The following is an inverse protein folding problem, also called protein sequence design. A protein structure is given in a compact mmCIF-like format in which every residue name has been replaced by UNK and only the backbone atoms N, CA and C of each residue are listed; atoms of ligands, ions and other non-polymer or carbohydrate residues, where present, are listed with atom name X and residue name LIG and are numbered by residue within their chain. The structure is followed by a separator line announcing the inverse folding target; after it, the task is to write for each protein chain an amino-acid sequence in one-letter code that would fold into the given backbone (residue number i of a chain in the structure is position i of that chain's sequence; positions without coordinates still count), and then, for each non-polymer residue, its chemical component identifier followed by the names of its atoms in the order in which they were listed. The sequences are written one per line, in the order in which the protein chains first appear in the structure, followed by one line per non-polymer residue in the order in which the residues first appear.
data_IF_029731701098
#
_entry.id   IF_029731701098
#
_cell.length_a   1.000
_cell.length_b   1.000
_cell.length_c   1.000
_cell.angle_alpha   90.00
_cell.angle_beta   90.00
_cell.angle_gamma   90.00
#
_symmetry.space_group_name_H-M   'P 1'
#
loop_
_entity.id
_entity.type
_entity.pdbx_description
1 polymer ?
#
# COMPACT_ATOMS: atom_id res chain seq x y z
N UNK A 1 5.65 9.58 4.24
CA UNK A 1 4.79 9.89 6.01
C UNK A 1 3.47 9.90 5.51
N UNK A 2 2.34 10.47 4.79
CA UNK A 2 1.36 10.15 4.79
C UNK A 2 0.36 9.26 4.71
N UNK A 3 0.83 8.51 3.51
CA UNK A 3 0.16 7.10 3.42
C UNK A 3 0.58 6.11 5.00
N UNK A 4 1.90 5.97 5.48
CA UNK A 4 2.13 5.35 6.64
C UNK A 4 0.96 6.02 7.47
N UNK A 5 0.83 6.94 7.88
CA UNK A 5 0.01 7.58 8.86
C UNK A 5 -1.40 7.10 8.64
N UNK A 6 -1.72 7.22 7.01
CA UNK A 6 -3.32 7.23 6.98
C UNK A 6 -3.26 5.30 7.25
N UNK A 7 -2.52 4.85 7.12
CA UNK A 7 -2.48 3.12 6.81
C UNK A 7 -2.77 2.61 8.30
N UNK A 8 -1.79 3.43 9.06
CA UNK A 8 -1.49 3.36 10.90
C UNK A 8 -2.98 3.33 11.30
N UNK A 9 -3.71 4.83 10.94
CA UNK A 9 -5.02 5.15 11.39
C UNK A 9 -5.69 3.92 10.56
N UNK A 10 -5.66 3.91 9.72
CA UNK A 10 -7.18 2.61 9.63
C UNK A 10 -6.99 1.60 10.06
N UNK A 11 -5.29 1.07 10.74
CA UNK A 11 -5.53 -0.36 11.47
C UNK A 11 -5.86 0.18 13.01
N UNK A 12 -5.26 0.97 13.26
CA UNK A 12 -6.29 1.94 14.88
C UNK A 12 -7.57 1.96 14.81
N UNK A 13 -8.43 2.46 13.50
CA UNK A 13 -9.72 2.65 13.15
C UNK A 13 -10.52 1.11 13.43
N UNK A 14 -10.03 0.48 13.04
CA UNK A 14 -10.47 -1.01 13.43
C UNK A 14 -10.16 -1.76 14.45
N UNK A 15 -9.24 -1.57 15.61
CA UNK A 15 -8.80 -2.25 16.52
C UNK A 15 -9.19 -1.23 17.77
N UNK A 16 -9.27 0.19 17.80
CA UNK A 16 -9.78 0.92 18.88
C UNK A 16 -11.19 1.37 18.82
N UNK A 17 -12.06 0.99 19.85
CA UNK A 17 -13.19 0.89 19.96
C UNK A 17 -14.01 2.64 20.14
N UNK A 18 -13.37 3.22 20.56
CA UNK A 18 -13.40 4.86 20.24
C UNK A 18 -13.52 5.10 18.71
N UNK A 19 -12.51 4.26 17.80
CA UNK A 19 -12.01 5.03 16.58
C UNK A 19 -13.15 4.22 15.56
N UNK A 20 -13.22 3.10 16.38
CA UNK A 20 -14.40 2.48 15.48
C UNK A 20 -16.07 3.14 15.75
N UNK A 21 -16.14 3.64 16.74
CA UNK A 21 -17.31 4.62 17.37
C UNK A 21 -17.59 5.97 16.27
N UNK A 22 -16.26 6.56 16.12
CA UNK A 22 -16.09 7.54 15.09
C UNK A 22 -16.89 7.16 13.67
N UNK A 23 -16.21 5.43 13.09
CA UNK A 23 -16.14 5.53 11.68
C UNK A 23 -17.89 5.35 11.62
N UNK A 24 -18.71 5.09 12.68
CA UNK A 24 -20.01 4.59 12.38
C UNK A 24 -20.79 6.40 12.29
N UNK A 25 -20.28 7.32 13.12
CA UNK A 25 -20.87 8.83 12.60
C UNK A 25 -20.77 9.36 11.78
N UNK A 26 -20.20 8.43 10.30
CA UNK A 26 -20.26 8.97 9.16
C UNK A 26 -19.88 10.03 8.58
N UNK A 27 -19.82 11.62 8.11
CA UNK A 27 -19.11 12.20 7.53
C UNK A 27 -18.16 12.56 8.26
N UNK A 28 -18.86 13.50 9.74
CA UNK A 28 -18.09 13.93 10.85
C UNK A 28 -16.73 13.28 11.41
N UNK A 29 -17.38 11.75 11.55
CA UNK A 29 -15.93 11.10 12.11
C UNK A 29 -14.93 10.61 11.20
N UNK A 30 -14.91 10.60 10.05
CA UNK A 30 -14.27 10.69 8.59
C UNK A 30 -12.99 11.97 8.65
N UNK A 31 -14.25 12.95 8.78
CA UNK A 31 -13.41 14.09 8.85
C UNK A 31 -12.68 14.06 9.92
N UNK A 32 -12.99 13.72 11.81
CA UNK A 32 -11.79 13.30 12.41
C UNK A 32 -10.54 12.59 12.73
N UNK A 33 -11.22 11.49 11.87
CA UNK A 33 -10.07 10.31 11.50
C UNK A 33 -9.12 10.92 10.66
N UNK A 34 -9.67 11.95 9.41
CA UNK A 34 -8.56 12.85 8.69
C UNK A 34 -7.79 13.67 9.36
N UNK A 35 -8.12 14.68 9.89
CA UNK A 35 -7.24 14.66 11.00
C UNK A 35 -6.44 14.69 11.90
N UNK A 36 -6.85 13.08 12.53
CA UNK A 36 -5.57 12.53 13.04
C UNK A 36 -4.84 12.29 12.22
N UNK A 37 -5.22 11.32 10.54
CA UNK A 37 -4.24 11.19 9.85
C UNK A 37 -3.07 12.60 9.70
N UNK A 38 -3.57 13.74 9.67
CA UNK A 38 -2.51 15.00 9.69
C UNK A 38 -1.62 14.77 10.61
N UNK A 39 -2.23 15.03 11.44
CA UNK A 39 -0.77 15.09 12.55
C UNK A 39 -0.37 14.10 12.88
N UNK A 40 -0.42 12.63 12.71
CA UNK A 40 0.51 12.00 12.61
C UNK A 40 1.31 11.59 11.55
N UNK A 41 1.55 12.01 10.13
CA UNK A 41 1.59 12.76 8.90
C UNK A 41 2.63 13.93 9.55
N UNK A 42 2.31 14.60 10.16
CA UNK A 42 3.75 15.69 10.43
C UNK A 42 4.73 14.70 11.40
N UNK A 43 4.03 14.66 12.86
CA UNK A 43 4.81 13.65 13.66
C UNK A 43 5.55 12.78 12.58
N UNK A 44 5.19 11.85 12.06
CA UNK A 44 6.51 11.03 10.78
C UNK A 44 7.00 11.27 10.25
N UNK A 45 6.36 12.48 9.60
CA UNK A 45 7.33 13.26 8.75
C UNK A 45 8.30 13.64 9.22
N UNK A 46 8.55 14.62 10.85
CA UNK A 46 9.17 15.11 11.29
C UNK A 46 10.49 13.94 11.85
N UNK A 47 10.04 12.77 12.41
CA UNK A 47 10.96 11.79 12.32
C UNK A 47 12.20 11.15 11.33
N UNK A 48 11.35 11.43 10.04
CA UNK A 48 12.09 10.84 8.99
C UNK A 48 13.11 12.05 8.81
N UNK A 49 12.45 13.36 8.90
CA UNK A 49 13.11 14.63 8.47
C UNK A 49 14.44 14.00 8.83
N UNK A 50 14.72 14.11 10.09
CA UNK A 50 15.20 14.22 11.20
C UNK A 50 16.62 12.99 11.25
N UNK A 51 16.13 11.66 11.01
CA UNK A 51 16.77 11.01 10.23
C UNK A 51 17.20 11.08 9.36
N UNK A 52 16.85 11.40 7.75
CA UNK A 52 17.16 12.27 7.01
C UNK A 52 18.68 13.27 6.81
N UNK A 53 18.41 13.68 8.06
CA UNK A 53 19.21 15.38 8.40
C UNK A 53 20.87 14.52 8.86
N UNK A 54 20.17 13.96 9.83
CA UNK A 54 21.50 13.27 10.43
C UNK A 54 22.65 12.37 9.50
N UNK A 55 21.76 11.89 8.92
CA UNK A 55 22.29 10.92 7.38
C UNK A 55 22.78 11.59 6.72
N UNK A 56 22.93 12.69 6.21
CA UNK A 56 23.61 13.87 5.16
C UNK A 56 24.65 14.50 5.98
N UNK A 57 24.39 14.41 7.44
CA UNK A 57 25.63 15.25 8.22
C UNK A 57 26.86 14.06 8.12
N UNK A 58 26.08 12.84 8.46
CA UNK A 58 27.26 12.02 8.41
C UNK A 58 27.85 11.77 7.17
N UNK A 59 27.23 11.38 6.26
CA UNK A 59 28.22 11.10 4.64
C UNK A 59 28.81 12.61 4.19
N UNK A 60 28.98 13.23 5.07
CA UNK A 60 29.81 15.11 4.59
C UNK A 60 29.23 15.80 3.33
N UNK A 61 27.90 15.56 2.76
CA UNK A 61 27.33 16.16 1.79
C UNK A 61 26.66 17.53 2.27
N UNK A 62 26.75 17.55 3.68
CA UNK A 62 26.42 19.07 4.29
C UNK A 62 27.86 19.96 3.86
N UNK A 63 27.42 21.34 3.67
CA UNK A 63 28.43 22.44 3.52
C UNK A 63 28.59 22.52 4.85
N UNK A 64 28.00 22.63 5.72
CA UNK A 64 28.10 23.34 7.10
C UNK A 64 27.76 22.50 8.03
N UNK A 65 27.79 21.12 8.86
CA UNK A 65 26.96 20.45 9.29
C UNK A 65 27.11 20.89 10.87
N UNK A 66 25.60 21.12 10.90
CA UNK A 66 25.47 21.83 12.60
C UNK A 66 23.81 22.02 12.91
N UNK A 67 23.67 22.15 13.99
CA UNK A 67 22.23 22.66 14.65
C UNK A 67 21.52 23.31 13.66
N UNK A 68 22.09 24.57 12.85
CA UNK A 68 21.10 25.26 11.58
C UNK A 68 20.92 24.67 10.71
N UNK A 69 21.49 23.55 10.12
CA UNK A 69 21.75 22.55 8.96
C UNK A 69 20.66 21.16 8.91
N UNK A 70 20.91 21.09 10.44
CA UNK A 70 19.65 20.23 10.92
C UNK A 70 18.21 20.78 11.05
N UNK A 71 18.48 22.13 11.96
CA UNK A 71 16.82 22.72 11.76
C UNK A 71 16.37 22.89 10.16
N UNK A 72 17.23 23.58 9.16
CA UNK A 72 16.89 24.00 7.90
C UNK A 72 16.16 22.89 6.87
N UNK A 73 16.85 21.72 7.43
CA UNK A 73 16.60 20.61 6.80
C UNK A 73 14.94 20.18 6.79
N UNK A 74 15.30 19.66 8.34
CA UNK A 74 13.51 19.17 9.04
C UNK A 74 12.72 20.05 8.80
N UNK A 75 12.57 21.44 9.10
CA UNK A 75 11.62 22.29 7.95
C UNK A 75 11.13 22.03 6.66
N UNK A 76 12.35 22.17 6.01
CA UNK A 76 11.89 22.16 4.56
C UNK A 76 11.26 20.57 4.49
N UNK A 77 11.73 19.84 4.37
CA UNK A 77 11.16 18.11 4.31
C UNK A 77 9.51 18.13 5.16
N UNK A 78 9.31 19.13 6.08
CA UNK A 78 8.48 18.59 6.80
C UNK A 78 7.25 19.57 5.79
N UNK A 79 7.85 20.40 5.70
CA UNK A 79 6.68 21.76 4.69
C UNK A 79 6.66 21.54 3.70
N UNK A 80 7.26 20.49 2.80
CA UNK A 80 7.33 19.68 1.72
C UNK A 80 6.40 18.88 1.64
N UNK A 81 6.08 18.21 2.89
CA UNK A 81 5.26 16.93 3.26
C UNK A 81 4.12 17.49 3.21
N UNK A 82 4.07 18.69 3.87
CA UNK A 82 2.75 18.97 4.46
C UNK A 82 1.87 19.90 3.16
N UNK A 83 3.03 20.38 2.53
CA UNK A 83 2.34 20.94 1.01
C UNK A 83 1.72 19.97 0.24
N UNK A 84 2.46 18.42 0.12
CA UNK A 84 2.31 17.79 -0.61
C UNK A 84 1.29 16.98 -0.35
N UNK A 85 1.02 16.87 1.10
CA UNK A 85 -0.17 16.34 1.75
C UNK A 85 -1.74 17.33 1.23
N UNK A 86 -1.42 18.48 1.41
CA UNK A 86 -2.45 19.32 1.36
C UNK A 86 -2.92 19.48 -0.14
N UNK A 87 -1.78 19.33 -1.35
CA UNK A 87 -1.99 19.37 -2.34
C UNK A 87 -2.54 18.18 -3.30
N UNK A 88 -2.77 17.07 -2.30
CA UNK A 88 -3.21 15.36 -2.47
C UNK A 88 -4.42 15.54 -1.88
N UNK A 89 -4.93 15.99 -1.02
CA UNK A 89 -6.35 16.38 -0.14
C UNK A 89 -6.84 17.49 -1.39
N UNK A 90 -6.71 18.41 -1.83
CA UNK A 90 -7.48 19.27 -2.64
C UNK A 90 -7.83 18.89 -4.08
N UNK A 91 -6.52 17.59 -4.68
CA UNK A 91 -7.09 16.92 -6.26
C UNK A 91 -7.81 15.82 -5.62
N UNK A 92 -8.21 15.29 -4.86
CA UNK A 92 -9.30 14.26 -4.21
C UNK A 92 -10.80 14.87 -3.68
N UNK A 93 -10.94 16.24 -3.02
CA UNK A 93 -11.61 16.49 -2.87
C UNK A 93 -12.91 17.65 -4.28
N UNK A 94 -11.23 18.32 -4.97
CA UNK A 94 -12.12 18.86 -6.21
C UNK A 94 -11.84 18.34 -7.88
N UNK A 95 -10.93 17.39 -7.56
CA UNK A 95 -10.74 16.58 -8.93
C UNK A 95 -11.24 15.32 -9.01
N UNK A 96 -10.39 14.88 -10.02
CA UNK A 96 -10.66 12.92 -10.34
C UNK A 96 -9.81 12.22 -9.70
N UNK A 97 -10.41 11.29 -8.91
CA UNK A 97 -10.11 10.08 -8.39
C UNK A 97 -9.00 10.11 -6.90
N UNK A 98 -8.18 9.54 -6.21
CA UNK A 98 -7.27 9.85 -5.28
C UNK A 98 -6.53 10.48 -5.71
N UNK A 99 -6.04 11.72 -4.90
CA UNK A 99 -5.22 12.89 -5.40
C UNK A 99 -3.60 12.59 -4.88
N UNK A 100 -3.68 11.72 -4.08
CA UNK A 100 -2.23 11.34 -3.24
C UNK A 100 -1.71 10.20 -4.08
N UNK A 101 -2.78 9.36 -4.21
CA UNK A 101 -2.16 8.20 -6.03
C UNK A 101 -1.65 8.61 -6.95
N UNK A 102 -2.36 9.87 -7.36
CA UNK A 102 -2.09 10.63 -8.45
C UNK A 102 -0.79 11.26 -8.41
N UNK A 103 -0.43 11.68 -7.07
CA UNK A 103 1.16 12.28 -7.03
C UNK A 103 2.18 10.81 -7.17
N UNK A 104 1.50 10.10 -6.35
CA UNK A 104 2.83 9.29 -6.39
C UNK A 104 2.97 8.32 -7.84
N UNK A 105 2.05 8.21 -8.51
CA UNK A 105 2.24 7.97 -9.87
C UNK A 105 2.84 9.20 -10.83
N UNK A 106 2.82 10.50 -10.31
CA UNK A 106 3.54 11.38 -11.05
C UNK A 106 4.67 11.33 -10.82
N UNK A 107 5.19 10.94 -9.93
CA UNK A 107 6.53 10.99 -9.21
C UNK A 107 7.75 10.00 -9.60
N UNK A 108 6.83 8.48 -9.80
CA UNK A 108 7.09 7.80 -10.76
C UNK A 108 7.42 7.78 -12.24
N UNK A 109 6.53 8.44 -12.76
CA UNK A 109 6.33 8.49 -14.31
C UNK A 109 7.74 9.99 -14.32
N UNK A 110 7.67 10.83 -13.82
CA UNK A 110 9.04 11.58 -13.76
C UNK A 110 10.07 10.96 -13.53
N UNK A 111 10.22 9.82 -13.13
CA UNK A 111 11.63 9.13 -12.91
C UNK A 111 12.22 8.44 -13.91
N UNK A 112 11.09 7.93 -15.20
CA UNK A 112 11.41 7.11 -16.08
C UNK A 112 12.53 7.67 -17.08
N UNK A 113 12.14 8.97 -17.56
CA UNK A 113 13.31 9.49 -18.27
C UNK A 113 14.73 9.56 -18.28
N UNK A 114 14.83 10.17 -16.86
CA UNK A 114 15.98 10.22 -15.76
C UNK A 114 16.36 8.56 -15.80
N UNK A 115 15.75 7.53 -15.57
CA UNK A 115 16.60 6.12 -15.31
C UNK A 115 17.22 5.80 -16.86
N UNK A 116 16.64 6.15 -18.06
CA UNK A 116 16.42 6.25 -19.35
C UNK A 116 17.70 6.42 -19.57
N UNK A 117 17.86 7.77 -19.44
CA UNK A 117 19.01 8.27 -19.44
C UNK A 117 20.61 8.09 -19.33
N UNK A 118 19.77 7.65 -17.94
CA UNK A 118 21.84 7.03 -17.01
C UNK A 118 21.74 5.92 -17.85
N UNK A 119 20.78 4.96 -18.05
CA UNK A 119 20.93 3.85 -18.60
C UNK A 119 21.66 3.66 -19.72
N UNK A 120 21.12 4.87 -20.40
CA UNK A 120 21.77 4.77 -22.38
C UNK A 120 23.34 5.41 -21.89
N UNK A 121 23.53 6.41 -20.94
CA UNK A 121 24.79 6.95 -20.55
C UNK A 121 25.91 5.49 -20.11
N UNK A 122 25.68 5.20 -19.24
CA UNK A 122 26.19 3.85 -19.20
C UNK A 122 26.28 3.47 -19.92
N UNK A 123 25.64 2.88 -20.73
CA UNK A 123 26.07 1.94 -21.76
C UNK A 123 26.49 2.67 -23.27
N UNK A 124 26.96 3.93 -23.59
CA UNK A 124 27.74 4.54 -24.18
C UNK A 124 29.50 4.52 -23.44
N UNK A 125 29.33 4.52 -22.17
CA UNK A 125 30.62 4.31 -21.50
C UNK A 125 31.19 2.83 -21.53
N UNK A 126 30.68 2.05 -21.88
CA UNK A 126 30.78 0.34 -21.87
C UNK A 126 30.51 -0.26 -21.07
N UNK A 127 30.34 0.55 -20.03
CA UNK A 127 29.49 -0.21 -18.66
C UNK A 127 28.46 -1.18 -18.22
N UNK A 128 27.70 -1.07 -19.64
CA UNK A 128 26.63 -1.84 -19.47
C UNK A 128 26.80 -2.74 -21.16
N UNK A 129 26.48 -3.62 -21.65
CA UNK A 129 26.51 -4.00 -22.95
C UNK A 129 25.17 -3.52 -23.56
N UNK A 130 24.96 -3.13 -24.47
CA UNK A 130 23.54 -2.62 -25.57
C UNK A 130 22.69 -3.75 -25.22
N UNK A 131 23.12 -4.99 -25.63
CA UNK A 131 22.13 -6.26 -25.26
C UNK A 131 21.25 -6.49 -24.10
N UNK A 132 22.07 -6.32 -22.96
CA UNK A 132 21.68 -6.23 -21.48
C UNK A 132 20.76 -5.41 -20.94
N UNK A 133 21.06 -3.92 -21.89
CA UNK A 133 20.19 -2.84 -22.00
C UNK A 133 18.80 -3.39 -22.40
N UNK A 134 18.31 -3.79 -23.50
CA UNK A 134 17.98 -4.51 -24.16
C UNK A 134 16.80 -5.68 -23.67
N UNK A 135 17.74 -6.52 -22.73
CA UNK A 135 16.72 -7.35 -21.98
C UNK A 135 15.92 -7.02 -21.05
N UNK A 136 16.98 -5.89 -19.98
CA UNK A 136 16.56 -5.31 -18.99
C UNK A 136 14.86 -4.30 -19.46
N UNK A 137 14.63 -4.12 -20.62
CA UNK A 137 13.98 -3.62 -21.15
C UNK A 137 12.58 -4.33 -21.58
N UNK A 138 13.11 -5.32 -22.30
CA UNK A 138 12.22 -6.53 -22.26
C UNK A 138 11.12 -7.11 -21.12
N UNK A 139 12.41 -7.60 -20.07
CA UNK A 139 12.08 -8.04 -18.95
C UNK A 139 11.18 -6.67 -18.25
N UNK A 140 11.15 -5.80 -18.21
CA UNK A 140 10.48 -4.70 -17.61
C UNK A 140 9.08 -3.96 -18.00
N UNK A 141 9.06 -4.40 -19.70
CA UNK A 141 8.01 -4.30 -20.49
C UNK A 141 6.75 -6.35 -20.16
N UNK A 142 7.62 -7.18 -19.66
CA UNK A 142 6.84 -8.07 -19.46
C UNK A 142 6.49 -8.17 -18.18
N UNK A 143 7.05 -7.78 -17.06
CA UNK A 143 6.60 -7.44 -15.46
C UNK A 143 5.42 -6.55 -15.40
N UNK A 144 5.08 -5.43 -16.52
CA UNK A 144 4.06 -4.72 -16.54
C UNK A 144 3.10 -5.47 -16.99
N UNK A 145 3.19 -5.92 -17.94
CA UNK A 145 2.00 -7.09 -18.60
C UNK A 145 1.85 -7.63 -17.54
N UNK A 146 2.45 -8.48 -17.39
CA UNK A 146 2.11 -9.61 -16.19
C UNK A 146 1.22 -9.36 -14.45
N UNK A 147 1.94 -7.90 -14.50
CA UNK A 147 1.04 -6.98 -13.35
C UNK A 147 -0.15 -6.80 -13.58
N UNK A 148 -0.61 -6.24 -14.88
CA UNK A 148 -1.99 -5.41 -15.47
C UNK A 148 -2.47 -6.75 -15.50
N UNK A 149 -1.73 -7.87 -16.12
CA UNK A 149 -2.81 -9.11 -16.23
C UNK A 149 -3.58 -9.60 -15.23
N UNK A 150 -2.74 -9.54 -13.75
CA UNK A 150 -2.90 -9.95 -12.42
C UNK A 150 -4.63 -9.10 -11.89
N UNK A 151 -3.92 -8.01 -11.87
CA UNK A 151 -4.34 -7.24 -11.63
C UNK A 151 -5.98 -6.31 -12.33
N UNK A 152 -6.20 -7.11 -13.78
CA UNK A 152 -7.50 -7.32 -14.03
C UNK A 152 -8.05 -8.35 -13.64
N UNK A 153 -7.59 -8.93 -13.28
CA UNK A 153 -8.24 -10.28 -13.04
C UNK A 153 -9.16 -10.28 -11.98
N UNK A 154 -10.23 -11.07 -12.33
CA UNK A 154 -11.71 -11.10 -11.75
C UNK A 154 -12.13 -12.37 -11.61
N UNK A 155 -12.54 -12.52 -10.03
CA UNK A 155 -13.10 -14.10 -9.80
C UNK A 155 -14.45 -13.20 -9.93
N UNK A 156 -15.59 -13.92 -10.62
CA UNK A 156 -17.19 -13.99 -10.61
C UNK A 156 -17.32 -14.84 -9.67
N UNK A 157 -18.36 -14.41 -9.00
CA UNK A 157 -18.96 -15.35 -8.15
C UNK A 157 -20.38 -14.83 -8.76
N UNK A 158 -21.72 -15.96 -9.44
CA UNK A 158 -23.00 -15.96 -10.01
C UNK A 158 -23.58 -15.56 -8.17
N UNK A 159 -24.56 -14.74 -8.17
CA UNK A 159 -25.11 -14.44 -6.72
C UNK A 159 -26.52 -14.57 -8.21
N UNK A 160 -27.78 -15.25 -7.67
CA UNK A 160 -29.11 -15.28 -8.15
C UNK A 160 -30.05 -14.12 -7.28
N UNK A 161 -30.68 -13.49 -7.79
CA UNK A 161 -31.83 -12.68 -7.25
C UNK A 161 -33.09 -13.65 -7.06
N UNK A 162 -33.88 -13.23 -5.95
CA UNK A 162 -35.52 -13.97 -6.19
C UNK A 162 -36.21 -13.45 -7.05
N UNK A 163 -37.14 -14.07 -7.56
CA UNK A 163 -38.40 -13.57 -8.38
C UNK A 163 -39.33 -12.46 -7.69
N UNK A 164 -39.13 -11.45 -7.91
CA UNK A 164 -39.94 -10.21 -7.62
C UNK A 164 -41.16 -10.48 -8.59
N UNK A 165 -41.95 -10.86 -7.57
CA UNK A 165 -43.62 -10.64 -8.54
C UNK A 165 -43.84 -8.94 -8.00
N UNK A 166 -44.46 -7.94 -8.83
CA UNK A 166 -44.42 -6.44 -8.84
C UNK A 166 -45.68 -6.48 -9.85
N UNK A 167 -46.92 -6.50 -9.14
CA UNK A 167 -48.41 -6.49 -9.56
C UNK A 167 -48.35 -7.56 -10.13
N UNK A 168 -49.15 -7.94 -11.51
CA UNK A 168 -49.31 -8.85 -12.45
C UNK A 168 -48.52 -9.16 -13.41
N UNK A 169 -47.08 -8.18 -13.37
CA UNK A 169 -45.57 -8.53 -14.41
C UNK A 169 -45.04 -9.32 -12.85
N UNK A 170 -44.38 -10.71 -13.53
CA UNK A 170 -43.37 -11.66 -13.21
C UNK A 170 -41.87 -11.16 -13.28
N UNK A 171 -41.27 -10.42 -12.89
CA UNK A 171 -39.81 -9.79 -13.55
C UNK A 171 -38.93 -10.80 -13.31
N UNK A 172 -38.56 -11.50 -14.62
CA UNK A 172 -37.49 -12.80 -14.56
C UNK A 172 -36.30 -12.96 -13.35
N UNK A 173 -36.06 -13.55 -13.03
CA UNK A 173 -35.13 -13.82 -11.86
C UNK A 173 -33.63 -13.32 -12.09
N UNK A 174 -32.94 -12.16 -12.68
CA UNK A 174 -31.79 -11.88 -12.79
C UNK A 174 -30.37 -12.43 -11.98
N UNK A 175 -29.88 -13.05 -13.10
CA UNK A 175 -28.45 -13.63 -12.54
C UNK A 175 -27.49 -12.51 -12.40
N UNK A 176 -26.65 -11.81 -11.56
CA UNK A 176 -25.71 -11.34 -11.45
C UNK A 176 -24.32 -11.85 -10.98
N UNK A 177 -23.38 -11.48 -11.46
CA UNK A 177 -22.14 -11.73 -10.76
C UNK A 177 -21.18 -10.33 -9.65
N UNK A 178 -21.23 -11.38 -8.55
CA UNK A 178 -20.19 -10.34 -8.03
C UNK A 178 -18.93 -10.63 -7.94
N UNK A 179 -17.95 -9.52 -8.80
CA UNK A 179 -16.73 -9.08 -9.29
C UNK A 179 -15.94 -9.14 -7.70
N UNK A 180 -14.38 -10.20 -7.63
CA UNK A 180 -14.27 -10.21 -6.53
C UNK A 180 -12.48 -9.96 -7.48
N UNK A 181 -11.73 -9.04 -7.24
CA UNK A 181 -10.50 -9.00 -7.59
C UNK A 181 -9.44 -9.82 -7.16
N UNK A 182 -8.51 -10.44 -8.04
CA UNK A 182 -7.34 -11.56 -7.50
C UNK A 182 -6.70 -10.97 -6.39
N UNK A 183 -6.27 -9.55 -6.76
CA UNK A 183 -5.37 -8.59 -5.92
C UNK A 183 -6.83 -7.63 -5.55
N UNK A 184 -7.12 -8.50 -4.26
CA UNK A 184 -8.11 -6.95 -3.43
C UNK A 184 -7.11 -6.09 -2.32
N UNK A 185 -5.82 -6.42 -2.21
CA UNK A 185 -5.05 -5.72 -1.03
C UNK A 185 -4.55 -4.81 -2.20
N UNK A 186 -4.26 -4.53 -3.15
CA UNK A 186 -3.69 -3.99 -3.98
C UNK A 186 -1.57 -3.31 -3.58
N UNK A 187 -1.34 -2.62 -3.93
CA UNK A 187 -0.21 -1.88 -3.74
C UNK A 187 0.28 -1.66 -2.10
N UNK A 188 -1.26 -1.84 -1.12
CA UNK A 188 -0.34 -1.34 0.12
C UNK A 188 0.72 -1.78 0.88
N UNK A 189 0.02 -3.32 0.91
CA UNK A 189 1.34 -4.38 1.44
C UNK A 189 2.69 -4.48 1.10
N UNK A 190 2.73 -3.68 -0.39
CA UNK A 190 4.46 -2.99 -0.27
C UNK A 190 4.51 -1.82 0.30
N UNK A 191 3.85 -1.28 0.05
CA UNK A 191 3.69 0.25 0.52
C UNK A 191 4.40 0.27 2.64
N UNK A 192 3.55 -0.38 3.20
CA UNK A 192 3.64 -1.24 4.46
C UNK A 192 5.13 -1.57 4.69
N UNK A 193 5.17 -2.72 3.83
CA UNK A 193 6.65 -3.38 4.25
C UNK A 193 7.75 -2.64 4.03
N UNK A 194 8.03 -1.93 2.64
CA UNK A 194 9.18 -0.77 2.81
C UNK A 194 9.19 0.02 3.52
N UNK A 195 8.02 0.84 4.59
CA UNK A 195 7.85 1.72 5.76
C UNK A 195 8.58 1.47 6.89
N UNK A 196 8.12 0.17 6.76
CA UNK A 196 8.24 -0.95 8.26
C UNK A 196 9.77 -1.48 8.13
N UNK A 197 10.56 -1.59 6.96
CA UNK A 197 12.38 -1.84 6.77
C UNK A 197 12.51 -0.93 7.05
N UNK A 198 12.07 0.67 6.49
CA UNK A 198 13.10 1.95 7.11
C UNK A 198 12.75 2.15 8.04
N UNK A 199 11.98 1.76 9.01
CA UNK A 199 12.50 2.18 10.48
C UNK A 199 13.93 1.39 11.51
N UNK A 200 13.87 0.45 11.05
CA UNK A 200 15.13 0.04 11.61
C UNK A 200 16.31 0.73 11.01
N UNK A 201 16.33 1.12 9.97
CA UNK A 201 17.52 1.83 9.11
C UNK A 201 17.39 3.25 9.49
N UNK A 202 16.21 3.84 10.12
CA UNK A 202 16.33 5.36 10.65
C UNK A 202 16.82 5.53 12.06
N UNK A 203 16.51 3.85 13.06
CA UNK A 203 16.79 3.92 14.23
C UNK A 203 18.72 3.73 14.41
N UNK A 204 19.24 2.70 13.53
CA UNK A 204 20.46 2.67 13.30
C UNK A 204 20.68 3.97 12.59
N UNK A 205 20.88 4.82 12.13
CA UNK A 205 20.85 6.15 11.79
C UNK A 205 21.51 7.07 12.81
N UNK A 206 20.40 6.70 13.66
CA UNK A 206 19.91 7.68 15.01
C UNK A 206 21.53 6.99 16.52
N UNK A 207 21.45 6.31 16.10
CA UNK A 207 22.20 5.07 17.36
C UNK A 207 23.60 4.71 16.55
N UNK A 208 23.53 4.45 15.44
CA UNK A 208 24.72 3.94 14.63
C UNK A 208 26.04 4.39 15.43
N UNK A 209 26.24 5.67 15.82
CA UNK A 209 27.65 6.63 16.01
C UNK A 209 28.19 5.60 17.56
N UNK A 210 27.60 5.45 18.03
CA UNK A 210 27.83 4.82 19.40
C UNK A 210 28.41 3.70 19.64
N UNK A 211 29.43 3.60 20.04
CA UNK A 211 30.66 2.66 20.81
C UNK A 211 29.31 1.74 21.22
N UNK A 212 29.26 0.16 20.90
CA UNK A 212 28.38 -0.44 21.35
C UNK A 212 26.92 -1.17 20.37
N UNK A 213 27.00 -0.22 19.01
CA UNK A 213 25.34 -0.71 18.82
C UNK A 213 25.78 -1.49 17.12
N UNK A 214 26.92 -2.09 17.00
CA UNK A 214 27.32 -3.28 16.29
C UNK A 214 26.22 -4.09 15.48
N UNK A 215 25.42 -4.60 16.49
CA UNK A 215 24.23 -5.49 15.83
C UNK A 215 23.35 -4.93 15.58
N UNK A 216 23.00 -3.37 15.31
CA UNK A 216 22.00 -2.55 14.71
C UNK A 216 22.40 -2.25 13.23
N UNK A 217 23.62 -1.78 13.54
CA UNK A 217 24.54 -1.70 12.35
C UNK A 217 24.75 -2.77 11.55
N UNK A 218 25.20 -3.71 11.76
CA UNK A 218 25.27 -4.90 11.31
C UNK A 218 23.65 -5.33 10.93
N UNK A 219 22.55 -5.46 11.12
CA UNK A 219 21.50 -5.19 10.90
C UNK A 219 20.67 -4.45 9.64
N UNK A 220 21.13 -3.31 9.87
CA UNK A 220 20.76 -2.41 9.03
C UNK A 220 21.46 -2.36 7.44
N UNK A 221 22.84 -2.86 7.66
CA UNK A 221 23.81 -3.06 6.28
C UNK A 221 22.98 -4.08 6.02
N UNK A 222 22.58 -5.53 6.44
CA UNK A 222 22.07 -6.83 5.83
C UNK A 222 20.39 -6.34 5.44
N UNK A 223 19.86 -5.14 5.99
CA UNK A 223 18.63 -4.89 5.41
C UNK A 223 18.36 -3.71 4.20
N UNK A 224 19.41 -3.66 3.78
CA UNK A 224 20.02 -2.37 2.40
C UNK A 224 19.46 -2.97 1.57
N UNK A 225 18.74 -2.28 0.94
CA UNK A 225 17.88 -2.54 -0.99
C UNK A 225 19.21 -3.27 -1.63
N UNK A 226 19.14 -4.31 -2.33
CA UNK A 226 19.72 -5.02 -3.12
C UNK A 226 20.22 -6.19 -2.24
N UNK A 227 20.43 -6.33 -0.80
CA UNK A 227 20.88 -7.68 -0.07
C UNK A 227 19.97 -8.83 -0.43
N UNK A 228 20.22 -10.11 -0.44
CA UNK A 228 19.60 -11.08 -0.50
C UNK A 228 18.71 -11.31 0.88
N UNK A 229 19.12 -10.80 1.91
CA UNK A 229 18.41 -10.58 3.37
C UNK A 229 16.94 -9.65 2.78
N UNK A 230 17.32 -8.69 2.55
CA UNK A 230 16.50 -7.42 1.92
C UNK A 230 15.02 -7.93 1.45
N UNK A 231 15.61 -8.58 0.05
CA UNK A 231 14.39 -9.64 -0.28
C UNK A 231 13.71 -10.39 0.17
N UNK A 232 13.99 -11.57 1.18
CA UNK A 232 13.79 -12.39 1.55
C UNK A 232 12.54 -11.52 2.70
N UNK A 233 13.29 -11.24 3.70
CA UNK A 233 12.26 -10.20 4.46
C UNK A 233 11.35 -9.47 3.92
N UNK A 234 11.34 -8.55 3.03
CA UNK A 234 10.75 -7.66 2.03
C UNK A 234 9.36 -8.71 1.75
N UNK A 235 9.86 -9.78 1.00
CA UNK A 235 8.52 -10.62 0.46
C UNK A 235 7.96 -11.02 1.64
N UNK A 236 8.67 -11.83 2.46
CA UNK A 236 7.80 -12.62 3.92
C UNK A 236 6.65 -11.04 4.41
N UNK A 237 7.29 -9.75 4.83
CA UNK A 237 6.45 -8.90 4.96
C UNK A 237 5.25 -8.82 4.04
N UNK A 238 5.49 -8.53 2.97
CA UNK A 238 4.77 -8.06 1.81
C UNK A 238 3.51 -9.49 2.06
N UNK A 239 3.64 -10.60 2.12
CA UNK A 239 2.71 -11.68 2.01
C UNK A 239 2.28 -11.44 3.55
N UNK A 240 2.61 -11.14 4.67
CA UNK A 240 2.11 -11.40 5.79
C UNK A 240 1.31 -10.10 6.24
N UNK A 241 1.51 -8.94 5.23
CA UNK A 241 0.59 -7.80 5.30
C UNK A 241 -0.73 -7.92 4.25
N UNK A 242 -0.53 -8.77 3.34
CA UNK A 242 -1.54 -9.12 2.71
C UNK A 242 -2.58 -9.11 3.24
N UNK A 243 -2.68 -10.93 3.95
CA UNK A 243 -3.26 -11.18 4.73
C UNK A 243 -3.74 -10.61 5.67
N UNK A 244 -2.97 -9.19 6.54
CA UNK A 244 -3.70 -8.63 7.44
C UNK A 244 -4.46 -7.47 7.15
N UNK A 245 -4.29 -7.27 5.95
CA UNK A 245 -4.84 -6.14 5.76
C UNK A 245 -6.53 -6.01 4.61
N UNK A 246 -6.53 -7.81 4.25
CA UNK A 246 -7.59 -8.20 3.76
C UNK A 246 -8.50 -8.24 4.94
N UNK A 247 -7.85 -9.15 6.15
CA UNK A 247 -8.55 -9.34 7.26
C UNK A 247 -9.38 -7.81 7.83
N UNK A 248 -8.74 -6.73 8.01
CA UNK A 248 -9.17 -5.81 8.59
C UNK A 248 -9.95 -5.20 7.56
N UNK A 249 -9.82 -5.08 6.25
CA UNK A 249 -10.75 -4.28 5.07
C UNK A 249 -11.48 -5.06 4.60
N UNK A 250 -12.09 -5.83 4.73
CA UNK A 250 -12.96 -6.86 4.05
C UNK A 250 -13.63 -7.85 5.10
N UNK A 251 -15.22 -7.04 5.26
CA UNK A 251 -15.94 -7.57 6.15
C UNK A 251 -16.82 -8.49 5.46
N UNK A 252 -16.77 -9.95 5.23
CA UNK A 252 -17.41 -10.71 4.82
C UNK A 252 -18.55 -11.00 5.46
N UNK A 253 -19.38 -10.73 6.72
CA UNK A 253 -20.12 -10.47 7.25
C UNK A 253 -21.14 -10.08 6.55
N UNK A 254 -20.95 -8.30 6.85
CA UNK A 254 -21.46 -7.25 6.01
C UNK A 254 -21.93 -7.18 4.83
N UNK A 255 -21.12 -8.37 3.78
CA UNK A 255 -21.07 -8.30 2.33
C UNK A 255 -22.01 -9.58 2.15
N UNK A 256 -22.35 -10.50 2.95
CA UNK A 256 -23.02 -11.66 3.35
C UNK A 256 -24.88 -11.10 3.93
N UNK A 257 -24.93 -10.23 5.04
CA UNK A 257 -26.24 -9.24 5.10
C UNK A 257 -26.79 -8.47 4.47
N UNK A 258 -25.87 -8.00 3.72
CA UNK A 258 -26.33 -6.88 2.39
C UNK A 258 -26.87 -7.93 1.38
N UNK A 259 -26.44 -8.78 1.20
CA UNK A 259 -27.52 -9.70 -0.10
C UNK A 259 -28.09 -10.59 0.43
N UNK A 260 -28.38 -10.84 2.18
CA UNK A 260 -29.24 -11.77 2.34
C UNK A 260 -30.39 -10.15 2.23
N UNK A 261 -30.55 -9.00 2.66
CA UNK A 261 -30.76 -8.16 3.14
C UNK A 261 -31.41 -7.94 1.48
N UNK A 262 -31.27 -7.89 0.37
CA UNK A 262 -31.62 -7.59 -1.21
C UNK A 262 -32.24 -8.44 -1.99
N UNK A 263 -32.06 -9.65 -1.15
CA UNK A 263 -33.09 -11.21 -1.89
C UNK A 263 -32.34 -11.60 -2.68
N UNK A 264 -30.13 -11.69 -2.53
CA UNK A 264 -29.96 -12.35 -3.42
C UNK A 264 -29.13 -13.46 -2.49
N UNK A 265 -28.91 -14.69 -3.67
CA UNK A 265 -28.06 -15.71 -2.95
C UNK A 265 -27.60 -16.30 -3.51
N UNK A 266 -26.08 -17.05 -3.38
CA UNK A 266 -25.68 -17.80 -3.98
C UNK A 266 -26.05 -19.18 -3.94
N UNK A 267 -25.83 -19.90 -5.15
CA UNK A 267 -26.59 -21.04 -5.66
C UNK A 267 -25.69 -22.34 -4.69
N UNK A 268 -26.98 -23.11 -4.34
CA UNK A 268 -26.14 -24.19 -3.04
C UNK A 268 -25.72 -23.58 -2.32
N UNK A 269 -25.78 -22.46 -1.68
CA UNK A 269 -25.41 -21.72 -0.14
C UNK A 269 -26.75 -21.15 0.33
N UNK A 270 -26.69 -21.27 2.10
CA UNK A 270 -28.09 -20.90 2.56
C UNK A 270 -27.44 -19.25 2.39
N UNK A 271 -28.05 -18.34 2.23
CA UNK A 271 -27.71 -16.77 2.83
C UNK A 271 -27.93 -16.71 4.46
N UNK A 272 -26.42 -15.95 4.68
CA UNK A 272 -26.49 -15.32 5.70
C UNK A 272 -24.86 -16.39 6.07
N UNK A 273 -24.48 -16.50 7.40
CA UNK A 273 -23.26 -16.88 7.66
C UNK A 273 -22.14 -18.14 7.21
N UNK A 274 -22.97 -18.86 6.71
CA UNK A 274 -22.90 -19.98 5.19
C UNK A 274 -22.00 -19.19 3.92
N UNK A 275 -23.06 -18.76 3.58
CA UNK A 275 -22.54 -17.46 2.56
C UNK A 275 -20.98 -16.82 3.06
N UNK A 276 -21.06 -15.98 3.99
CA UNK A 276 -19.67 -15.33 4.50
C UNK A 276 -18.77 -16.06 4.69
N UNK A 277 -18.73 -17.33 5.59
CA UNK A 277 -17.56 -18.62 5.33
C UNK A 277 -17.24 -19.02 3.97
N UNK A 278 -18.09 -18.92 2.94
CA UNK A 278 -17.87 -19.64 1.21
C UNK A 278 -16.81 -18.10 0.92
N UNK A 279 -17.70 -17.21 1.31
CA UNK A 279 -16.47 -15.81 0.64
C UNK A 279 -15.55 -15.36 1.51
N UNK A 280 -15.33 -15.69 2.70
CA UNK A 280 -13.92 -16.17 3.23
C UNK A 280 -13.33 -17.02 2.24
N UNK A 281 -12.97 -18.66 2.80
CA UNK A 281 -12.76 -19.56 1.99
C UNK A 281 -12.27 -18.82 0.60
N UNK A 282 -13.43 -18.51 -0.52
CA UNK A 282 -13.02 -18.38 -1.83
C UNK A 282 -11.84 -16.83 -1.87
N UNK A 283 -11.72 -16.49 -0.73
CA UNK A 283 -10.83 -14.75 -0.83
C UNK A 283 -9.14 -15.46 0.13
N UNK A 284 -9.21 -16.58 0.87
CA UNK A 284 -7.99 -17.13 1.56
C UNK A 284 -7.46 -18.16 0.31
N UNK A 285 -8.40 -19.05 -0.55
CA UNK A 285 -7.83 -19.51 -1.74
C UNK A 285 -7.18 -18.88 -2.74
N UNK A 286 -7.89 -17.75 -3.15
CA UNK A 286 -7.26 -16.86 -4.30
C UNK A 286 -5.89 -15.58 -3.28
N UNK A 287 -5.65 -15.34 -2.13
CA UNK A 287 -4.58 -15.08 -1.63
C UNK A 287 -3.70 -16.10 -1.71
N UNK A 288 -4.11 -17.30 -1.27
CA UNK A 288 -2.49 -18.66 -1.11
C UNK A 288 -2.00 -18.69 -2.42
N UNK A 289 -3.06 -18.95 -3.26
CA UNK A 289 -2.67 -19.35 -4.61
C UNK A 289 -1.89 -18.32 -5.44
N UNK A 290 -1.65 -16.73 -5.68
CA UNK A 290 -0.88 -15.76 -5.21
C UNK A 290 0.06 -15.69 -4.78
N UNK A 291 0.40 -15.91 -3.44
CA UNK A 291 1.44 -15.91 -2.77
C UNK A 291 2.42 -16.99 -2.45
N UNK A 292 1.49 -18.05 -2.83
CA UNK A 292 2.67 -19.32 -2.51
C UNK A 292 2.28 -20.07 -3.24
N UNK A 293 3.06 -20.72 -4.41
CA UNK A 293 2.79 -21.77 -5.61
C UNK A 293 3.01 -23.23 -5.10
N UNK A 294 1.85 -23.32 -4.42
CA UNK A 294 1.44 -24.54 -3.77
C UNK A 294 0.94 -25.30 -4.76
N UNK A 295 1.88 -26.52 -5.22
CA UNK A 295 1.48 -27.80 -6.18
C UNK A 295 -0.46 -28.17 -5.88
N UNK A 296 -0.89 -28.12 -6.83
CA UNK A 296 -1.87 -28.91 -6.97
C UNK A 296 -1.62 -30.31 -7.14
#
# INVERSE_FOLDING_TARGET
PYISSAIIMQLFSNSIPYLQELKKDGQAGRNQITQYTRYGTVVLAFIQASALAVTLSGSGLAYAPGAAFFASAVFSVVAGTVFLMWLGEQISERGIGNGISLIIATSILTGIPGAIGQALEQSRQGDLNILLLLAIAVLAMAVIAVVVFIERGQRRITVNYAQRQQGRKLMQAQSSHLPFKVNMAGVIPAIFASTFLLFPASLASWFGQSEGTNFLQSASLALTPGQPLYILVFSALIISFCFIWLALTFNTREVSDNLKRSGAYIAGIRPGEQTAQYIDSVLAVSYTHLTLPTKA
#
